data_IF_622065595110
#
_entry.id   IF_622065595110
#
_cell.length_a   1.000
_cell.length_b   1.000
_cell.length_c   1.000
_cell.angle_alpha   90.00
_cell.angle_beta   90.00
_cell.angle_gamma   90.00
#
_symmetry.space_group_name_H-M   'P 1'
#
loop_
_entity.id
_entity.type
_entity.pdbx_description
1 polymer ?
#
# COMPACT_ATOMS: atom_id res chain seq x y z
N UNK A 1 -66.43 -31.02 -3.03
CA UNK A 1 -66.57 -31.92 -4.34
C UNK A 1 -64.82 -31.15 -4.24
N UNK A 2 -63.88 -32.22 -4.69
CA UNK A 2 -62.19 -32.19 -5.08
C UNK A 2 -61.55 -31.04 -4.32
N UNK A 3 -59.90 -31.44 -4.07
CA UNK A 3 -59.05 -32.17 -4.21
C UNK A 3 -57.96 -31.62 -3.23
N UNK A 4 -57.29 -32.35 -2.56
CA UNK A 4 -56.07 -32.13 -2.25
C UNK A 4 -55.21 -31.62 -3.12
N UNK A 5 -54.03 -30.73 -2.72
CA UNK A 5 -52.63 -30.73 -2.88
C UNK A 5 -52.05 -29.88 -1.97
N UNK A 6 -50.69 -30.51 -1.24
CA UNK A 6 -50.01 -29.67 -0.45
C UNK A 6 -48.60 -28.91 -1.10
N UNK A 7 -48.50 -27.82 -0.79
CA UNK A 7 -47.58 -27.09 -1.60
C UNK A 7 -46.33 -26.75 -0.18
N UNK A 8 -45.68 -27.13 -0.78
CA UNK A 8 -43.94 -26.95 -0.10
C UNK A 8 -43.69 -25.32 -0.16
N UNK A 9 -43.33 -24.55 0.71
CA UNK A 9 -42.59 -23.22 1.08
C UNK A 9 -40.99 -23.51 0.50
N UNK A 10 -41.17 -23.55 -0.75
CA UNK A 10 -39.91 -23.68 -0.86
C UNK A 10 -38.83 -21.85 -1.43
N UNK A 11 -38.73 -21.18 -0.61
CA UNK A 11 -37.63 -20.02 -0.93
C UNK A 11 -36.94 -20.26 -2.09
N UNK A 12 -37.00 -20.07 -3.26
CA UNK A 12 -36.48 -19.91 -4.47
C UNK A 12 -35.99 -18.98 -4.85
N UNK A 13 -34.35 -18.75 -4.61
CA UNK A 13 -33.76 -17.84 -5.34
C UNK A 13 -33.93 -17.19 -6.50
N UNK A 14 -34.19 -15.93 -6.54
CA UNK A 14 -34.35 -15.34 -7.98
C UNK A 14 -33.15 -14.91 -8.75
N UNK A 15 -32.89 -16.39 -9.13
CA UNK A 15 -31.61 -15.86 -10.63
C UNK A 15 -32.12 -15.40 -11.76
N UNK A 16 -32.15 -13.89 -11.24
CA UNK A 16 -32.10 -13.32 -12.22
C UNK A 16 -30.59 -13.42 -13.51
N UNK A 17 -31.41 -14.29 -14.37
CA UNK A 17 -30.23 -14.03 -15.71
C UNK A 17 -30.50 -13.05 -16.33
N UNK A 18 -29.30 -11.94 -16.70
CA UNK A 18 -29.31 -10.92 -17.45
C UNK A 18 -28.42 -11.74 -18.77
N UNK A 19 -29.26 -11.64 -19.38
CA UNK A 19 -28.72 -11.98 -20.78
C UNK A 19 -27.87 -10.94 -21.48
N UNK A 20 -26.70 -11.53 -22.41
CA UNK A 20 -25.94 -10.73 -23.31
C UNK A 20 -26.13 -9.41 -23.45
N UNK A 21 -25.62 -8.55 -22.93
CA UNK A 21 -25.06 -6.98 -23.64
C UNK A 21 -23.57 -7.28 -23.77
N UNK A 22 -23.74 -6.31 -24.70
CA UNK A 22 -22.44 -6.09 -25.70
C UNK A 22 -20.91 -6.30 -24.84
N UNK A 23 -19.70 -7.42 -25.63
CA UNK A 23 -18.77 -6.99 -25.32
C UNK A 23 -18.69 -5.19 -25.55
N UNK A 24 -18.56 -4.24 -24.27
CA UNK A 24 -17.71 -3.33 -24.42
C UNK A 24 -16.31 -3.85 -24.70
N UNK A 25 -15.75 -3.43 -25.44
CA UNK A 25 -14.24 -3.20 -25.45
C UNK A 25 -14.02 -2.57 -24.42
N UNK A 26 -13.09 -3.94 -23.31
CA UNK A 26 -12.76 -3.22 -22.62
C UNK A 26 -11.27 -2.46 -22.84
N UNK A 27 -11.15 -1.13 -22.42
CA UNK A 27 -9.90 -0.25 -22.40
C UNK A 27 -8.95 -1.53 -22.23
N UNK A 28 -8.32 -1.79 -23.50
CA UNK A 28 -6.88 -2.41 -23.45
C UNK A 28 -6.01 -1.61 -22.89
N UNK A 29 -4.72 -2.26 -22.30
CA UNK A 29 -3.75 -1.33 -21.59
C UNK A 29 -2.81 -1.35 -23.01
N UNK A 30 -2.15 -0.23 -22.58
CA UNK A 30 -1.66 0.57 -24.09
C UNK A 30 -0.79 -0.02 -24.88
N UNK A 31 -0.53 -0.23 -26.13
CA UNK A 31 -0.91 -1.28 -27.12
C UNK A 31 0.84 -1.54 -27.07
N UNK A 32 1.17 -3.20 -27.10
CA UNK A 32 2.19 -3.23 -27.17
C UNK A 32 2.74 -2.81 -28.46
N UNK A 33 3.95 -2.93 -28.31
CA UNK A 33 4.37 -2.33 -30.39
C UNK A 33 5.70 -3.57 -30.23
N UNK A 34 6.02 -3.74 -31.26
CA UNK A 34 6.99 -4.84 -31.70
C UNK A 34 8.50 -3.57 -31.33
N UNK A 35 8.34 -2.90 -32.32
CA UNK A 35 9.34 -1.68 -32.12
C UNK A 35 9.14 -0.40 -32.02
N UNK A 36 9.81 0.25 -30.72
CA UNK A 36 9.81 1.15 -30.25
C UNK A 36 9.46 2.60 -31.25
N UNK A 37 8.25 3.47 -31.16
CA UNK A 37 8.37 4.55 -31.90
C UNK A 37 7.46 5.34 -31.10
N UNK A 38 8.12 6.98 -30.65
CA UNK A 38 7.78 7.56 -29.87
C UNK A 38 6.53 8.23 -30.72
N UNK A 39 5.35 8.78 -30.30
CA UNK A 39 3.57 8.27 -30.49
C UNK A 39 3.02 9.68 -29.76
N UNK A 40 2.24 10.37 -29.84
CA UNK A 40 1.26 11.62 -29.13
C UNK A 40 0.78 10.40 -27.65
N UNK A 41 1.16 9.40 -27.40
CA UNK A 41 0.40 8.23 -26.64
C UNK A 41 1.08 7.64 -25.64
N UNK A 42 2.25 7.40 -25.83
CA UNK A 42 3.53 6.84 -25.23
C UNK A 42 4.32 8.29 -24.51
N UNK A 43 4.45 9.65 -24.92
CA UNK A 43 4.98 10.73 -24.53
C UNK A 43 3.80 11.09 -23.82
N UNK A 44 2.59 10.92 -23.24
CA UNK A 44 1.88 11.10 -22.30
C UNK A 44 1.64 10.04 -21.24
N UNK A 45 1.90 9.14 -21.86
CA UNK A 45 2.08 7.79 -20.16
C UNK A 45 3.01 8.10 -19.55
N UNK A 46 4.23 8.17 -20.35
CA UNK A 46 5.77 8.70 -19.99
C UNK A 46 6.43 7.20 -20.50
N UNK A 47 5.92 6.20 -21.05
CA UNK A 47 6.30 4.75 -21.41
C UNK A 47 5.42 4.16 -22.97
N UNK A 48 6.37 3.18 -23.05
CA UNK A 48 6.24 2.01 -23.68
C UNK A 48 6.16 0.59 -23.45
N UNK A 49 5.38 -0.30 -23.79
CA UNK A 49 5.71 -1.45 -23.54
C UNK A 49 6.16 -2.35 -25.00
N UNK A 50 7.20 -2.96 -25.04
CA UNK A 50 7.72 -3.99 -26.02
C UNK A 50 8.01 -5.14 -25.70
N UNK A 51 8.21 -6.30 -26.77
CA UNK A 51 7.88 -7.97 -26.58
C UNK A 51 6.68 -8.84 -26.35
N UNK A 52 5.59 -7.92 -26.36
CA UNK A 52 4.34 -8.72 -25.75
C UNK A 52 4.80 -8.33 -24.35
N UNK A 53 5.11 -7.25 -23.95
CA UNK A 53 4.84 -6.59 -22.51
C UNK A 53 6.20 -7.42 -21.62
N UNK A 54 7.48 -7.81 -22.30
CA UNK A 54 8.16 -8.15 -21.65
C UNK A 54 9.42 -7.03 -21.58
N UNK A 55 9.31 -6.08 -22.16
CA UNK A 55 10.13 -4.71 -22.49
C UNK A 55 9.47 -3.61 -21.65
N UNK A 56 9.85 -2.60 -21.04
CA UNK A 56 9.05 -1.51 -20.78
C UNK A 56 10.55 -0.39 -21.73
N UNK A 57 9.70 0.43 -22.25
CA UNK A 57 11.07 1.92 -22.83
C UNK A 57 10.36 2.94 -22.16
N UNK A 58 10.69 4.26 -21.39
CA UNK A 58 10.15 4.92 -20.38
C UNK A 58 10.56 6.15 -21.53
N UNK A 59 9.88 6.99 -21.96
CA UNK A 59 9.67 8.37 -22.78
C UNK A 59 9.56 9.36 -22.10
N UNK A 60 10.15 9.98 -22.08
CA UNK A 60 10.14 11.79 -20.92
C UNK A 60 10.44 12.37 -22.74
N UNK A 61 9.11 13.30 -23.09
CA UNK A 61 9.45 14.53 -23.37
C UNK A 61 9.31 15.93 -22.61
N UNK A 62 10.70 16.11 -23.14
CA UNK A 62 10.44 17.96 -22.76
C UNK A 62 9.70 18.99 -22.51
N UNK A 63 8.87 18.83 -23.80
CA UNK A 63 8.00 19.39 -24.32
C UNK A 63 6.95 19.76 -24.05
N UNK A 64 6.39 18.30 -23.26
CA UNK A 64 5.47 17.67 -23.17
C UNK A 64 5.15 17.86 -21.24
N UNK A 65 6.47 18.06 -20.50
CA UNK A 65 6.76 18.06 -18.87
C UNK A 65 6.96 19.27 -18.72
N UNK A 66 7.16 20.59 -19.74
CA UNK A 66 7.00 21.92 -19.81
C UNK A 66 8.70 22.07 -19.14
N UNK A 67 9.36 20.98 -19.63
CA UNK A 67 10.88 21.39 -19.50
C UNK A 67 11.83 22.20 -20.56
N UNK A 68 12.05 22.89 -20.68
CA UNK A 68 12.76 23.75 -21.63
C UNK A 68 14.19 22.91 -21.81
N UNK A 69 15.27 22.65 -20.97
CA UNK A 69 16.92 22.29 -21.32
C UNK A 69 16.87 21.58 -20.13
N UNK A 70 16.34 20.34 -20.43
CA UNK A 70 17.03 19.30 -19.71
C UNK A 70 18.23 18.78 -19.99
N UNK A 71 19.10 18.59 -19.07
CA UNK A 71 20.52 18.16 -18.42
C UNK A 71 20.52 16.76 -18.31
N UNK A 72 19.69 16.27 -17.19
CA UNK A 72 19.68 14.47 -16.99
C UNK A 72 18.70 14.39 -17.06
N UNK A 73 17.82 13.57 -17.43
CA UNK A 73 16.80 12.68 -16.97
C UNK A 73 16.55 11.67 -16.35
N UNK A 74 16.16 11.10 -15.26
CA UNK A 74 15.90 9.82 -14.18
C UNK A 74 14.11 9.29 -14.40
N UNK A 75 14.28 8.23 -14.32
CA UNK A 75 13.20 7.39 -13.90
C UNK A 75 13.21 7.22 -12.41
N UNK A 76 12.64 7.76 -11.77
CA UNK A 76 12.48 6.73 -10.19
C UNK A 76 11.20 6.03 -9.72
N UNK A 77 11.07 5.20 -9.10
CA UNK A 77 9.83 4.51 -8.60
C UNK A 77 9.13 5.29 -6.96
N UNK A 78 7.77 5.39 -7.08
CA UNK A 78 7.13 5.56 -6.26
C UNK A 78 6.44 4.85 -5.57
N UNK A 79 7.51 4.75 -3.89
CA UNK A 79 6.72 3.90 -3.25
C UNK A 79 6.22 2.43 -3.85
N UNK A 80 7.97 1.61 -4.01
CA UNK A 80 7.93 0.66 -4.95
C UNK A 80 9.43 -0.15 -5.02
N UNK A 81 10.17 0.64 -3.96
CA UNK A 81 11.69 0.02 -3.54
C UNK A 81 12.48 0.18 -4.54
N UNK A 82 12.20 0.95 -5.91
CA UNK A 82 12.78 1.32 -6.97
C UNK A 82 13.91 2.17 -6.55
N UNK A 83 15.32 2.07 -6.94
CA UNK A 83 16.55 3.77 -6.75
C UNK A 83 15.90 4.64 -6.76
N UNK A 84 16.01 5.51 -6.00
CA UNK A 84 15.49 7.28 -6.03
C UNK A 84 16.50 8.11 -6.83
N UNK A 85 15.83 9.23 -7.12
CA UNK A 85 16.94 10.48 -7.62
C UNK A 85 17.87 9.96 -8.51
N UNK A 86 19.21 10.01 -8.83
CA UNK A 86 20.35 10.17 -10.04
C UNK A 86 20.90 8.87 -10.03
N UNK A 87 20.36 7.43 -9.95
CA UNK A 87 20.95 6.33 -9.96
C UNK A 87 20.93 6.23 -11.60
N UNK A 88 22.16 5.73 -12.04
CA UNK A 88 22.79 5.45 -13.45
C UNK A 88 21.82 4.40 -14.12
N UNK A 89 21.64 3.22 -13.34
CA UNK A 89 21.13 2.58 -13.96
C UNK A 89 19.31 2.79 -14.45
N UNK A 90 18.66 3.96 -13.79
CA UNK A 90 17.21 5.20 -14.13
C UNK A 90 17.86 5.83 -14.81
N UNK A 91 19.08 6.04 -15.23
CA UNK A 91 19.62 7.36 -15.89
C UNK A 91 18.67 6.71 -17.71
N UNK A 92 17.94 8.13 -17.98
CA UNK A 92 17.40 7.90 -19.65
C UNK A 92 18.50 8.73 -20.71
N UNK A 93 18.55 8.44 -21.31
CA UNK A 93 19.73 9.22 -22.51
C UNK A 93 18.78 9.52 -23.79
N UNK A 94 19.34 10.66 -24.26
CA UNK A 94 18.78 11.53 -25.48
C UNK A 94 18.52 10.93 -26.91
N UNK A 95 17.24 10.68 -27.25
CA UNK A 95 16.83 9.42 -28.26
C UNK A 95 16.97 10.71 -29.46
N UNK A 96 15.64 11.47 -29.41
CA UNK A 96 15.64 12.06 -30.97
C UNK A 96 14.89 13.34 -30.14
N UNK A 97 15.36 14.90 -30.95
CA UNK A 97 14.75 16.06 -30.56
C UNK A 97 14.55 16.23 -29.09
N UNK A 98 13.55 16.26 -28.53
CA UNK A 98 13.18 16.81 -27.10
C UNK A 98 12.93 15.76 -26.04
N UNK A 99 12.87 14.21 -27.05
CA UNK A 99 12.31 12.90 -26.57
C UNK A 99 14.10 12.36 -25.55
N UNK A 100 13.75 12.11 -24.51
CA UNK A 100 15.09 10.75 -23.74
C UNK A 100 13.88 9.51 -23.48
N UNK A 101 14.75 8.56 -23.61
CA UNK A 101 14.17 6.93 -23.41
C UNK A 101 15.46 6.39 -22.40
N UNK A 102 15.17 5.32 -21.96
CA UNK A 102 15.51 4.26 -21.00
C UNK A 102 14.37 2.63 -21.31
N UNK A 103 15.66 1.77 -21.63
CA UNK A 103 14.82 0.65 -21.88
C UNK A 103 15.13 -0.64 -20.65
N UNK A 104 14.22 -1.45 -20.08
CA UNK A 104 14.05 -1.89 -19.34
C UNK A 104 13.67 -2.97 -18.92
N UNK A 105 13.87 -4.22 -18.71
CA UNK A 105 13.20 -5.36 -18.55
C UNK A 105 12.03 -5.45 -17.86
N UNK A 106 11.03 -5.88 -18.38
CA UNK A 106 9.90 -5.72 -17.67
C UNK A 106 9.44 -6.36 -16.05
N UNK A 107 10.37 -7.30 -15.54
CA UNK A 107 10.50 -7.84 -14.31
C UNK A 107 11.18 -6.93 -13.36
N UNK A 108 12.04 -6.11 -13.64
CA UNK A 108 12.98 -5.30 -13.14
C UNK A 108 11.51 -4.00 -12.38
N UNK A 109 10.47 -3.47 -13.72
CA UNK A 109 10.18 -2.74 -13.80
C UNK A 109 8.52 -3.13 -12.85
N UNK A 110 8.09 -4.42 -13.19
CA UNK A 110 6.58 -4.93 -12.49
C UNK A 110 6.96 -5.02 -10.62
N UNK A 111 7.03 -3.60 -9.76
CA UNK A 111 6.72 -3.90 -9.05
C UNK A 111 5.74 -2.79 -8.14
N UNK A 112 4.68 -3.14 -7.51
CA UNK A 112 3.79 -2.40 -7.79
C UNK A 112 4.00 -1.02 -6.24
N UNK A 113 3.41 0.06 -6.46
CA UNK A 113 3.15 1.15 -5.70
C UNK A 113 1.84 1.36 -4.72
N UNK A 114 1.28 2.40 -4.12
CA UNK A 114 0.54 2.39 -3.53
C UNK A 114 -0.83 1.91 -4.27
N UNK A 115 -1.23 2.11 -5.40
CA UNK A 115 -2.33 2.01 -6.38
C UNK A 115 -2.23 0.60 -6.87
N UNK A 116 -1.00 -0.27 -6.35
CA UNK A 116 -1.23 -1.44 -6.91
C UNK A 116 -0.55 -2.13 -8.15
N UNK A 117 -0.18 -1.04 -9.17
CA UNK A 117 0.40 -0.64 -9.90
C UNK A 117 1.96 -0.21 -9.89
N UNK A 118 2.76 -0.37 -10.78
CA UNK A 118 4.06 0.07 -11.25
C UNK A 118 4.31 1.56 -11.13
N UNK A 119 4.62 2.58 -10.30
CA UNK A 119 4.47 3.96 -10.13
C UNK A 119 6.03 4.60 -10.21
N UNK A 120 5.56 5.54 -11.39
CA UNK A 120 6.86 6.39 -11.41
C UNK A 120 6.55 7.82 -11.37
N UNK A 121 7.83 8.25 -11.11
CA UNK A 121 8.14 10.28 -11.89
C UNK A 121 9.47 10.06 -12.14
N UNK A 122 9.18 11.11 -13.24
CA UNK A 122 10.63 11.81 -13.56
C UNK A 122 11.40 12.34 -13.01
N UNK A 123 12.78 12.63 -12.17
CA UNK A 123 13.46 13.52 -11.27
C UNK A 123 14.13 14.40 -12.78
N UNK A 124 14.50 15.03 -13.31
CA UNK A 124 15.43 15.86 -13.60
C UNK A 124 15.94 17.12 -13.49
N UNK A 125 16.92 17.11 -13.89
CA UNK A 125 18.26 18.19 -13.61
C UNK A 125 18.32 18.97 -15.04
N UNK A 126 17.64 20.36 -14.58
CA UNK A 126 17.54 21.02 -16.02
C UNK A 126 17.70 22.53 -15.66
N UNK A 127 18.31 23.34 -16.90
CA UNK A 127 18.56 24.84 -16.99
C UNK A 127 17.37 25.37 -16.84
N UNK A 128 17.49 26.14 -15.38
CA UNK A 128 16.36 27.48 -15.36
C UNK A 128 16.62 28.80 -15.43
N UNK A 129 15.95 29.23 -16.40
CA UNK A 129 16.69 30.98 -16.05
C UNK A 129 16.04 31.86 -15.16
N UNK A 130 16.51 32.51 -14.49
CA UNK A 130 16.41 33.57 -13.61
C UNK A 130 16.27 34.90 -13.67
N UNK A 131 15.66 35.85 -13.03
CA UNK A 131 15.88 37.15 -13.65
C UNK A 131 16.80 37.92 -11.68
N UNK A 132 17.60 38.61 -12.25
CA UNK A 132 18.50 39.12 -11.19
C UNK A 132 19.04 40.17 -11.35
N UNK A 133 18.93 41.52 -9.87
CA UNK A 133 19.08 42.53 -10.51
C UNK A 133 20.98 42.33 -10.49
N UNK A 134 21.78 43.16 -11.10
CA UNK A 134 23.20 43.26 -11.16
C UNK A 134 23.23 44.76 -11.65
N UNK A 135 23.98 45.42 -10.50
CA UNK A 135 24.45 47.03 -10.88
C UNK A 135 22.69 48.09 -10.91
N UNK A 136 21.77 47.50 -10.26
CA UNK A 136 20.30 48.45 -10.61
C UNK A 136 19.97 47.93 -12.00
N UNK A 137 20.43 47.15 -12.74
CA UNK A 137 19.67 46.05 -14.46
C UNK A 137 19.32 44.81 -13.90
N UNK A 138 17.85 44.44 -14.25
CA UNK A 138 17.82 43.53 -14.71
C UNK A 138 18.58 42.48 -15.81
N UNK A 139 18.92 41.47 -15.19
CA UNK A 139 19.77 40.22 -16.26
C UNK A 139 18.99 38.79 -15.56
N UNK A 140 18.89 38.19 -16.73
CA UNK A 140 18.36 36.81 -17.25
C UNK A 140 19.91 36.28 -16.80
N UNK A 141 19.71 35.36 -16.37
CA UNK A 141 20.71 34.23 -15.92
C UNK A 141 20.41 32.97 -16.05
N UNK A 142 21.13 31.68 -15.94
CA UNK A 142 20.52 30.38 -15.64
C UNK A 142 21.35 29.55 -14.53
N UNK A 143 20.63 28.91 -13.94
CA UNK A 143 20.95 27.76 -12.84
C UNK A 143 20.81 26.26 -12.93
N UNK A 144 21.23 25.47 -13.00
CA UNK A 144 20.71 24.11 -12.67
C UNK A 144 19.88 23.68 -11.82
N UNK A 145 18.48 23.78 -12.20
CA UNK A 145 17.56 22.82 -11.04
C UNK A 145 17.19 21.52 -10.73
N UNK A 146 17.08 21.20 -9.69
CA UNK A 146 16.91 19.34 -9.50
C UNK A 146 14.86 19.79 -9.36
N UNK A 147 13.89 18.62 -10.45
CA UNK A 147 12.60 18.99 -10.78
C UNK A 147 12.04 17.84 -10.77
N UNK A 148 11.12 17.55 -10.26
CA UNK A 148 9.94 16.23 -10.23
C UNK A 148 8.50 16.43 -10.68
N UNK A 149 8.83 17.13 -12.26
CA UNK A 149 7.50 17.58 -13.01
C UNK A 149 6.20 16.08 -12.71
N UNK A 150 5.18 16.53 -12.67
CA UNK A 150 3.99 15.81 -12.45
C UNK A 150 3.83 15.02 -13.52
N UNK A 151 2.93 13.82 -13.49
CA UNK A 151 2.46 12.81 -14.51
C UNK A 151 1.59 13.92 -15.34
N UNK A 152 1.46 13.83 -16.91
CA UNK A 152 1.01 15.08 -17.61
C UNK A 152 0.01 14.35 -18.56
N UNK A 153 0.02 12.63 -18.38
CA UNK A 153 -1.03 11.85 -19.17
C UNK A 153 -2.83 12.52 -18.71
N UNK A 154 -3.36 12.51 -19.63
CA UNK A 154 -4.83 12.94 -19.88
C UNK A 154 -5.99 11.70 -19.80
N UNK A 155 -5.32 10.53 -20.44
CA UNK A 155 -5.99 9.22 -20.28
C UNK A 155 -6.56 8.66 -18.91
N UNK A 156 -7.63 8.53 -18.95
CA UNK A 156 -7.68 7.95 -17.51
C UNK A 156 -6.90 6.83 -17.14
N UNK A 157 -6.87 6.38 -15.91
CA UNK A 157 -6.45 4.63 -15.19
C UNK A 157 -5.11 4.73 -15.48
N UNK A 158 -3.90 5.61 -15.75
CA UNK A 158 -2.71 5.68 -16.29
C UNK A 158 -1.99 6.10 -15.20
N UNK A 159 -2.70 7.32 -14.16
CA UNK A 159 -2.11 8.08 -13.04
C UNK A 159 -3.28 8.01 -11.88
N UNK A 160 -2.08 8.03 -10.90
CA UNK A 160 -2.74 8.12 -9.42
C UNK A 160 -2.07 9.44 -9.21
N UNK A 161 -2.82 10.44 -8.50
CA UNK A 161 -2.11 11.65 -7.34
C UNK A 161 -1.04 12.49 -8.63
N UNK A 162 0.04 12.58 -8.67
CA UNK A 162 1.07 13.13 -9.24
C UNK A 162 2.14 11.86 -10.45
N UNK A 163 2.02 10.95 -9.91
CA UNK A 163 2.70 9.43 -9.93
C UNK A 163 1.94 9.24 -11.94
N UNK A 164 3.18 8.70 -12.27
CA UNK A 164 2.67 8.04 -14.01
C UNK A 164 2.48 6.37 -13.49
N UNK A 165 1.44 5.61 -13.98
CA UNK A 165 1.03 4.14 -13.83
C UNK A 165 1.88 3.23 -15.17
N UNK A 166 2.37 2.50 -14.93
CA UNK A 166 2.52 1.37 -15.92
C UNK A 166 1.57 0.23 -15.44
N UNK A 167 0.61 0.06 -16.83
CA UNK A 167 -0.44 -0.92 -17.02
C UNK A 167 0.26 -2.19 -18.07
N UNK A 168 0.51 -3.54 -17.52
CA UNK A 168 0.93 -4.46 -18.71
C UNK A 168 -0.62 -5.26 -19.15
N UNK A 169 -0.23 -5.93 -20.71
CA UNK A 169 -0.97 -6.76 -20.78
C UNK A 169 -1.85 -7.71 -19.94
N UNK A 170 -3.59 -7.48 -19.59
CA UNK A 170 -4.44 -7.86 -18.59
C UNK A 170 -4.91 -6.83 -17.92
N UNK A 171 -4.13 -5.75 -17.59
CA UNK A 171 -4.74 -5.04 -16.82
C UNK A 171 -5.85 -3.71 -17.21
N UNK A 172 -6.64 -3.65 -15.97
CA UNK A 172 -7.96 -2.93 -16.17
C UNK A 172 -7.64 -1.46 -15.87
N UNK A 173 -7.36 -0.46 -16.88
CA UNK A 173 -7.40 1.06 -16.50
C UNK A 173 -9.05 1.32 -15.57
N UNK A 174 -9.64 0.78 -15.52
CA UNK A 174 -10.54 1.16 -15.12
C UNK A 174 -10.97 0.83 -13.47
N UNK A 175 -9.84 0.05 -13.05
CA UNK A 175 -9.17 -0.11 -11.69
C UNK A 175 -8.82 0.77 -11.27
N UNK A 176 -8.00 1.70 -11.69
CA UNK A 176 -7.13 2.32 -11.51
C UNK A 176 -8.33 3.92 -11.52
N UNK A 177 -9.19 4.14 -12.20
CA UNK A 177 -10.14 5.28 -12.51
C UNK A 177 -10.96 4.95 -11.09
N UNK A 178 -11.56 3.82 -10.75
CA UNK A 178 -12.43 3.97 -9.13
C UNK A 178 -11.33 4.08 -8.08
N UNK A 179 -9.80 3.43 -7.96
CA UNK A 179 -9.25 3.62 -7.11
C UNK A 179 -9.04 5.15 -6.71
N UNK A 180 -8.85 6.09 -7.94
CA UNK A 180 -8.18 7.53 -7.63
C UNK A 180 -9.17 8.22 -6.92
N UNK A 181 -10.53 8.03 -7.33
CA UNK A 181 -12.03 8.55 -6.66
C UNK A 181 -11.66 7.85 -4.64
N UNK A 182 -11.11 6.83 -4.79
CA UNK A 182 -10.79 6.89 -3.40
C UNK A 182 -9.72 6.96 -2.39
N UNK A 183 -8.61 6.88 -3.10
CA UNK A 183 -7.33 7.97 -2.91
C UNK A 183 -6.76 9.38 -2.29
N UNK A 184 -8.18 9.91 -3.22
CA UNK A 184 -8.17 11.55 -3.09
C UNK A 184 -8.92 12.11 -2.34
N UNK A 185 -10.32 10.72 -1.15
CA UNK A 185 -10.49 11.75 -0.39
C UNK A 185 -10.23 11.89 1.16
N UNK A 186 -10.87 13.00 1.53
CA UNK A 186 -10.71 13.13 2.87
C UNK A 186 -12.17 13.73 3.73
N UNK A 187 -12.28 12.37 4.34
CA UNK A 187 -13.79 12.31 5.49
C UNK A 187 -13.44 13.37 6.41
N UNK A 188 -14.84 14.50 6.63
CA UNK A 188 -14.85 14.92 7.78
C UNK A 188 -15.30 14.45 9.00
N UNK A 189 -15.15 15.00 10.09
CA UNK A 189 -16.18 13.98 11.30
C UNK A 189 -17.41 13.51 10.82
N UNK A 190 -18.03 14.71 10.86
CA UNK A 190 -19.63 14.95 10.56
C UNK A 190 -19.42 13.90 9.94
N UNK A 191 -19.53 13.02 8.60
CA UNK A 191 -19.51 12.11 7.95
C UNK A 191 -19.21 10.44 8.63
N UNK A 192 -19.07 10.69 9.60
CA UNK A 192 -18.92 9.31 10.58
C UNK A 192 -20.21 9.37 11.92
N UNK A 193 -20.93 8.08 11.77
CA UNK A 193 -22.21 8.09 12.69
C UNK A 193 -21.23 7.43 14.12
N UNK A 194 -20.74 8.19 15.09
CA UNK A 194 -20.12 7.48 16.13
C UNK A 194 -20.73 6.84 17.39
N UNK A 195 -22.30 6.62 17.07
CA UNK A 195 -22.66 5.68 17.62
C UNK A 195 -23.04 4.27 16.72
N UNK A 196 -22.82 4.45 15.61
CA UNK A 196 -21.86 2.89 14.80
C UNK A 196 -20.50 2.51 15.37
N UNK A 197 -20.36 1.25 15.96
CA UNK A 197 -19.27 1.00 15.80
C UNK A 197 -17.93 0.61 14.14
N UNK A 198 -18.84 0.31 13.38
CA UNK A 198 -18.49 0.60 11.93
C UNK A 198 -17.43 1.68 11.85
N UNK A 199 -18.29 2.62 11.75
CA UNK A 199 -17.52 4.13 11.66
C UNK A 199 -16.62 4.33 12.83
N UNK A 200 -16.58 3.66 13.97
CA UNK A 200 -15.90 4.35 14.96
C UNK A 200 -14.34 3.29 14.75
N UNK A 201 -14.79 1.61 14.25
CA UNK A 201 -13.94 1.11 13.83
C UNK A 201 -12.75 1.85 12.52
N UNK A 202 -13.92 2.54 11.89
CA UNK A 202 -13.17 3.28 10.05
C UNK A 202 -12.37 4.36 10.88
N UNK A 203 -12.53 5.06 11.37
CA UNK A 203 -11.79 6.09 12.33
C UNK A 203 -10.69 6.16 12.96
N UNK A 204 -10.44 4.81 13.50
CA UNK A 204 -9.79 4.42 14.61
C UNK A 204 -8.89 3.16 13.91
N UNK A 205 -9.28 2.85 12.91
CA UNK A 205 -8.93 1.32 12.24
C UNK A 205 -8.48 0.32 12.75
N UNK A 206 -9.28 0.53 13.84
CA UNK A 206 -9.26 -0.48 14.87
C UNK A 206 -10.02 -1.81 14.35
N UNK A 207 -9.96 -3.16 14.20
CA UNK A 207 -10.37 -4.38 14.32
C UNK A 207 -9.80 -5.74 14.68
N UNK A 208 -10.56 -6.66 14.81
CA UNK A 208 -10.02 -7.91 15.26
C UNK A 208 -9.32 -8.15 13.65
N UNK A 209 -7.55 -8.91 13.43
CA UNK A 209 -7.30 -9.50 12.53
C UNK A 209 -7.68 -11.17 12.22
N UNK A 210 -8.35 -11.34 11.01
CA UNK A 210 -8.78 -12.15 10.60
C UNK A 210 -7.70 -13.68 11.40
N UNK A 211 -9.17 -14.02 11.25
CA UNK A 211 -8.21 -15.97 11.78
C UNK A 211 -7.88 -15.88 13.37
N UNK A 212 -8.25 -14.79 14.15
CA UNK A 212 -7.74 -14.59 15.18
C UNK A 212 -8.87 -14.17 16.60
N UNK A 213 -8.89 -14.35 17.62
CA UNK A 213 -10.14 -13.74 18.58
C UNK A 213 -9.37 -13.04 19.07
N UNK A 214 -8.13 -13.00 19.69
CA UNK A 214 -7.22 -11.90 20.48
C UNK A 214 -6.17 -10.90 20.07
N UNK A 215 -6.04 -10.85 18.31
CA UNK A 215 -5.01 -9.69 17.97
C UNK A 215 -6.14 -8.80 17.23
N UNK A 216 -6.02 -7.81 18.14
CA UNK A 216 -6.62 -5.98 17.58
C UNK A 216 -5.28 -5.30 16.77
N UNK A 217 -5.66 -5.12 15.91
CA UNK A 217 -4.87 -3.83 15.06
C UNK A 217 -5.48 -2.87 14.60
N UNK A 218 -4.44 -1.89 15.06
CA UNK A 218 -5.19 -0.38 14.57
C UNK A 218 -4.36 1.15 14.32
N UNK A 219 -4.67 1.96 14.48
CA UNK A 219 -3.86 3.33 14.49
C UNK A 219 -2.69 3.22 15.90
N UNK A 220 -1.70 4.16 15.90
CA UNK A 220 -1.11 4.69 16.98
C UNK A 220 -1.93 5.18 18.19
N UNK A 221 -1.91 4.98 19.21
CA UNK A 221 -2.67 5.37 20.66
C UNK A 221 -2.44 6.59 20.76
N UNK A 222 -1.51 7.06 21.04
CA UNK A 222 -1.02 8.58 21.25
C UNK A 222 -0.24 9.11 20.67
N UNK A 223 -0.27 8.99 19.49
CA UNK A 223 0.70 9.89 18.46
C UNK A 223 0.02 10.95 17.26
N UNK A 224 -0.05 11.84 17.24
CA UNK A 224 -0.41 12.69 16.46
C UNK A 224 0.14 12.53 14.97
N UNK A 225 -0.93 11.79 13.88
CA UNK A 225 -0.22 11.60 12.61
C UNK A 225 -0.79 12.62 11.50
N UNK A 226 -2.29 13.48 11.77
CA UNK A 226 -2.78 14.35 11.00
C UNK A 226 -3.73 14.67 11.54
N UNK A 227 -2.12 16.08 11.82
CA UNK A 227 -3.15 17.07 12.87
C UNK A 227 -4.37 18.11 12.54
N UNK A 228 -3.94 18.22 10.60
CA UNK A 228 -5.18 19.28 10.23
C UNK A 228 -6.57 18.22 10.23
N UNK A 229 -6.56 17.10 10.75
CA UNK A 229 -8.07 16.47 10.16
C UNK A 229 -9.10 16.53 11.25
N UNK A 230 -9.70 17.25 11.34
CA UNK A 230 -10.98 17.42 12.36
C UNK A 230 -11.22 15.93 12.78
N UNK A 231 -10.82 14.24 12.32
CA UNK A 231 -11.40 13.50 12.98
C UNK A 231 -9.85 13.08 14.06
N UNK A 232 -8.94 13.64 14.33
CA UNK A 232 -7.54 13.38 14.88
C UNK A 232 -8.09 13.12 16.19
N UNK A 233 -8.73 13.71 17.03
CA UNK A 233 -8.50 13.93 18.40
C UNK A 233 -9.95 13.13 18.71
N UNK A 234 -11.01 12.80 17.70
CA UNK A 234 -11.81 11.43 18.07
C UNK A 234 -11.24 9.86 17.80
N UNK A 235 -10.03 10.17 16.95
CA UNK A 235 -9.27 9.22 16.39
C UNK A 235 -8.60 8.63 17.36
N UNK A 236 -7.96 9.59 18.39
CA UNK A 236 -7.03 9.16 20.02
C UNK A 236 -7.92 8.37 20.83
N UNK A 237 -9.07 9.24 20.86
CA UNK A 237 -9.96 8.68 22.42
C UNK A 237 -10.86 7.10 21.59
N UNK A 238 -10.90 6.62 20.25
CA UNK A 238 -11.43 5.90 20.18
C UNK A 238 -10.75 4.43 19.55
N UNK A 239 -9.47 4.88 19.65
CA UNK A 239 -8.30 4.09 19.74
C UNK A 239 -8.08 3.76 21.35
N UNK A 240 -7.64 4.61 22.24
CA UNK A 240 -7.50 4.44 23.56
C UNK A 240 -8.60 2.96 24.31
N UNK A 241 -10.18 3.87 24.05
CA UNK A 241 -11.52 3.37 24.28
C UNK A 241 -11.71 2.00 23.27
N UNK A 242 -10.89 1.76 22.58
CA UNK A 242 -10.73 0.09 21.84
C UNK A 242 -9.96 -0.66 22.53
N UNK A 243 -8.81 -0.23 23.09
CA UNK A 243 -7.61 -0.86 23.83
C UNK A 243 -8.03 -1.41 24.98
N UNK A 244 -9.15 -0.12 25.55
CA UNK A 244 -9.17 -0.78 26.87
C UNK A 244 -10.83 -1.84 27.22
N UNK A 245 -11.91 -1.52 25.80
CA UNK A 245 -12.90 -2.54 25.80
C UNK A 245 -12.61 -3.82 25.35
N UNK A 246 -11.70 -3.74 24.48
CA UNK A 246 -11.22 -5.01 24.24
C UNK A 246 -10.05 -5.92 25.41
N UNK A 247 -10.20 -5.57 26.68
CA UNK A 247 -9.02 -5.64 27.49
C UNK A 247 -7.45 -5.56 27.07
N UNK A 248 -7.31 -5.35 26.36
CA UNK A 248 -5.78 -5.38 26.06
C UNK A 248 -4.84 -5.49 26.97
N UNK A 249 -4.09 -6.42 26.83
CA UNK A 249 -2.74 -7.00 27.97
C UNK A 249 -1.55 -6.66 27.83
N UNK A 250 -1.28 -6.51 26.10
CA UNK A 250 -0.23 -6.35 25.57
C UNK A 250 0.18 -5.77 24.46
N UNK A 251 0.93 -4.75 24.23
CA UNK A 251 0.98 -3.66 22.87
C UNK A 251 2.54 -4.51 21.71
N UNK A 252 2.17 -4.39 21.07
CA UNK A 252 2.86 -3.98 19.89
C UNK A 252 3.16 -2.98 18.80
N UNK A 253 4.34 -2.19 18.86
CA UNK A 253 4.47 -1.02 18.27
C UNK A 253 5.61 -1.27 17.29
N UNK A 254 4.87 -0.93 15.69
CA UNK A 254 6.11 -1.20 14.67
C UNK A 254 6.23 -0.02 14.04
N UNK A 255 6.80 1.00 14.91
CA UNK A 255 7.19 2.51 14.41
C UNK A 255 8.57 2.77 15.57
N UNK A 256 8.96 1.89 16.35
CA UNK A 256 9.78 2.11 17.21
C UNK A 256 9.19 2.27 18.80
N UNK A 257 10.08 3.24 18.86
CA UNK A 257 9.68 3.79 20.65
C UNK A 257 10.04 5.30 20.56
N UNK A 258 9.07 5.94 19.85
CA UNK A 258 9.18 7.12 19.25
C UNK A 258 8.53 8.33 20.88
N UNK A 259 9.58 9.05 21.07
CA UNK A 259 8.69 10.03 22.64
C UNK A 259 7.62 10.81 22.07
N UNK A 260 6.93 11.16 23.22
CA UNK A 260 5.69 11.89 22.70
C UNK A 260 6.13 13.45 22.82
N UNK A 261 5.28 14.39 22.37
CA UNK A 261 5.30 15.77 22.08
C UNK A 261 4.87 16.06 23.36
N UNK A 262 5.58 16.70 24.43
CA UNK A 262 4.91 17.14 25.39
C UNK A 262 3.84 18.39 25.03
N UNK A 263 2.75 18.49 25.60
CA UNK A 263 1.78 19.53 25.85
C UNK A 263 1.07 18.67 24.56
N UNK A 264 0.65 18.16 23.57
CA UNK A 264 0.39 17.49 22.39
C UNK A 264 -0.32 15.94 22.89
N UNK A 265 0.59 15.41 23.21
CA UNK A 265 0.43 13.83 23.28
C UNK A 265 0.16 13.50 24.34
N UNK A 266 -0.18 12.47 24.51
CA UNK A 266 -0.48 11.98 26.07
C UNK A 266 -0.76 10.39 26.13
N UNK A 267 -0.35 9.76 26.93
CA UNK A 267 -0.13 7.92 26.96
C UNK A 267 -1.58 8.13 28.11
N UNK A 268 -2.19 6.91 27.70
CA UNK A 268 -3.55 7.12 28.87
C UNK A 268 -2.82 5.90 30.11
N UNK A 269 -3.68 6.06 31.20
CA UNK A 269 -3.37 5.09 32.31
C UNK A 269 -3.33 3.97 32.32
N UNK A 270 -4.30 3.20 31.26
CA UNK A 270 -4.26 1.81 30.56
C UNK A 270 -3.25 1.60 29.96
N UNK A 271 -2.47 1.98 29.27
CA UNK A 271 -1.33 2.17 28.26
C UNK A 271 -0.03 2.19 29.45
N UNK A 272 -0.31 3.01 29.90
CA UNK A 272 1.19 2.97 30.82
C UNK A 272 1.28 2.06 31.96
N UNK A 273 0.34 1.44 32.67
CA UNK A 273 0.09 0.11 33.33
C UNK A 273 0.55 -0.90 32.79
N UNK A 274 0.00 -1.24 31.00
CA UNK A 274 0.51 -2.55 30.45
C UNK A 274 2.59 -2.63 29.79
N UNK A 275 3.14 -0.70 29.53
CA UNK A 275 3.92 -0.87 29.80
C UNK A 275 4.98 -0.99 31.34
N UNK A 276 4.63 -0.07 32.49
CA UNK A 276 5.21 -1.10 34.15
C UNK A 276 5.01 -2.16 33.73
N UNK A 277 4.28 -3.12 33.18
CA UNK A 277 3.91 -4.11 33.60
C UNK A 277 5.19 -5.18 32.44
N UNK A 278 5.88 -3.93 31.49
CA UNK A 278 6.51 -4.86 30.64
C UNK A 278 5.91 -5.28 29.49
N UNK A 279 4.78 -5.94 29.24
CA UNK A 279 3.56 -5.77 27.88
C UNK A 279 3.58 -5.36 26.90
N UNK A 280 4.99 -4.52 26.72
CA UNK A 280 5.46 -3.56 25.48
C UNK A 280 6.37 -3.73 24.47
N UNK A 281 5.82 -4.79 23.53
CA UNK A 281 7.17 -4.77 22.36
C UNK A 281 7.49 -3.35 21.38
N UNK A 282 8.84 -3.06 21.05
CA UNK A 282 8.91 -1.75 20.43
C UNK A 282 9.60 -2.43 19.35
N UNK A 283 9.46 -2.10 17.80
CA UNK A 283 10.12 -3.03 16.61
C UNK A 283 9.82 -1.47 16.06
N UNK A 284 11.51 -1.11 15.12
CA UNK A 284 11.45 -0.17 14.27
C UNK A 284 11.66 -0.90 13.11
N UNK A 285 10.50 -0.40 12.15
CA UNK A 285 10.79 -0.89 11.08
C UNK A 285 10.12 0.08 9.82
N UNK A 286 10.73 -0.44 8.57
CA UNK A 286 10.02 0.52 7.50
C UNK A 286 9.05 -0.64 6.58
N UNK A 287 8.29 0.42 5.80
CA UNK A 287 7.09 0.11 4.62
C UNK A 287 8.36 -0.86 3.84
N UNK A 288 9.71 -0.07 3.71
CA UNK A 288 10.27 -1.00 2.35
C UNK A 288 10.56 -2.32 3.04
N UNK A 289 11.07 -2.44 3.82
CA UNK A 289 11.33 -3.79 4.74
C UNK A 289 10.21 -4.66 5.25
N UNK A 290 8.73 -4.51 4.86
CA UNK A 290 7.68 -5.58 4.79
C UNK A 290 6.82 -5.62 3.31
N UNK A 291 7.46 -4.51 2.69
CA UNK A 291 6.66 -4.59 1.28
C UNK A 291 7.60 -5.28 0.28
N UNK A 292 8.76 -4.67 0.00
CA UNK A 292 9.75 -5.02 -0.68
C UNK A 292 11.57 -5.75 -0.36
N UNK A 293 11.28 -6.02 0.31
CA UNK A 293 12.64 -6.90 1.29
C UNK A 293 11.95 -8.30 2.53
N UNK A 294 10.69 -8.23 1.90
CA UNK A 294 10.48 -9.43 2.83
C UNK A 294 10.50 -11.20 2.96
N UNK A 295 11.73 -10.91 2.03
CA UNK A 295 12.52 -12.13 1.95
C UNK A 295 13.87 -11.67 2.97
N UNK A 296 14.17 -10.81 3.10
CA UNK A 296 15.42 -10.66 3.81
C UNK A 296 14.86 -10.91 5.31
N UNK A 297 16.29 -11.08 6.09
CA UNK A 297 16.48 -11.52 7.14
C UNK A 297 15.96 -10.64 8.07
N UNK A 298 15.79 -9.40 8.34
CA UNK A 298 15.45 -8.37 9.17
C UNK A 298 14.12 -8.38 9.02
N UNK A 299 13.16 -8.68 8.15
CA UNK A 299 11.64 -9.25 8.34
C UNK A 299 11.33 -10.44 9.17
N UNK A 300 12.21 -11.82 8.73
CA UNK A 300 11.67 -12.59 9.55
C UNK A 300 12.37 -12.88 10.67
N UNK A 301 13.29 -11.84 11.38
CA UNK A 301 13.79 -11.30 12.41
C UNK A 301 12.43 -10.79 13.03
N UNK A 302 11.85 -9.61 12.87
CA UNK A 302 10.83 -8.84 13.46
C UNK A 302 9.49 -9.72 13.47
N UNK A 303 9.39 -10.96 12.53
CA UNK A 303 8.51 -11.80 12.65
C UNK A 303 8.38 -12.84 13.51
N UNK A 304 9.67 -13.33 13.84
CA UNK A 304 10.40 -14.49 15.11
C UNK A 304 10.08 -13.48 16.53
N UNK A 305 10.35 -12.20 16.18
CA UNK A 305 10.75 -11.28 17.57
C UNK A 305 9.04 -11.16 18.16
N UNK A 306 8.14 -10.95 17.07
CA UNK A 306 6.85 -11.25 17.42
C UNK A 306 6.35 -12.19 17.89
N UNK A 307 6.27 -13.47 17.46
CA UNK A 307 5.52 -14.47 17.47
C UNK A 307 6.03 -14.94 18.79
N UNK A 308 7.26 -14.97 19.39
CA UNK A 308 8.06 -14.58 20.76
C UNK A 308 7.73 -14.32 21.83
N UNK A 309 7.21 -12.57 21.42
CA UNK A 309 6.11 -12.08 22.21
C UNK A 309 5.17 -12.28 23.04
N UNK A 310 4.13 -12.49 21.77
CA UNK A 310 2.78 -13.44 21.83
C UNK A 310 2.88 -14.62 22.81
N UNK A 311 3.79 -15.48 22.74
CA UNK A 311 4.06 -16.55 23.18
C UNK A 311 4.53 -16.50 24.47
N UNK A 312 5.11 -15.34 25.15
CA UNK A 312 5.26 -15.50 26.29
C UNK A 312 4.68 -14.33 27.31
N UNK A 313 3.91 -12.95 26.84
CA UNK A 313 2.95 -12.16 27.18
C UNK A 313 1.90 -12.37 27.39
N UNK A 314 0.98 -12.03 28.27
CA UNK A 314 -0.76 -12.04 28.10
C UNK A 314 -1.65 -11.02 26.84
N UNK A 315 -2.38 -11.73 26.09
CA UNK A 315 -3.43 -11.50 25.40
C UNK A 315 -4.83 -10.92 26.14
N UNK A 316 -5.60 -10.12 25.38
CA UNK A 316 -5.22 -10.07 23.91
C UNK A 316 -4.34 -8.96 23.73
N UNK A 317 -3.85 -8.88 22.50
CA UNK A 317 -2.57 -8.04 22.01
C UNK A 317 -3.23 -7.37 21.39
N UNK A 318 -2.51 -5.80 21.31
CA UNK A 318 -3.13 -4.57 19.88
C UNK A 318 -1.33 -4.24 19.51
N UNK A 319 -1.85 -4.34 18.09
CA UNK A 319 -0.71 -4.33 17.14
C UNK A 319 -0.49 -2.98 16.20
N UNK A 320 0.02 -1.88 15.98
CA UNK A 320 -0.09 -0.85 15.28
C UNK A 320 1.14 -0.33 14.85
N UNK A 321 1.62 0.68 13.85
CA UNK A 321 2.52 1.34 13.46
C UNK A 321 2.16 3.01 13.85
N UNK A 322 2.05 3.95 12.67
CA UNK A 322 1.85 5.28 12.85
C UNK A 322 0.14 5.08 12.51
N UNK A 323 -0.11 4.72 11.67
CA UNK A 323 -1.13 4.51 10.83
C UNK A 323 -2.23 3.58 10.98
N UNK A 324 -1.72 2.40 11.62
CA UNK A 324 -2.17 0.96 11.01
C UNK A 324 -2.03 0.55 9.45
N UNK A 325 -1.57 1.34 8.73
CA UNK A 325 -1.77 1.11 7.52
C UNK A 325 -0.57 0.07 7.19
N UNK A 326 0.62 0.39 6.56
CA UNK A 326 1.70 -0.43 6.44
C UNK A 326 2.36 -1.57 6.85
N UNK A 327 3.44 -0.94 7.57
CA UNK A 327 3.78 -2.57 9.05
C UNK A 327 2.49 -3.36 9.52
N UNK A 328 1.66 -2.63 10.04
CA UNK A 328 0.32 -3.25 10.64
C UNK A 328 -0.15 -4.19 9.69
N UNK A 329 -0.44 -3.50 8.48
CA UNK A 329 -1.30 -4.51 7.55
C UNK A 329 -0.36 -5.37 7.17
N UNK A 330 0.75 -5.46 6.68
CA UNK A 330 1.55 -6.80 6.28
C UNK A 330 1.99 -7.35 7.42
N UNK A 331 2.24 -6.98 9.01
CA UNK A 331 2.38 -8.13 10.04
C UNK A 331 1.36 -8.84 10.22
N UNK A 332 0.33 -8.09 10.30
CA UNK A 332 -1.31 -8.50 10.69
C UNK A 332 -1.48 -9.50 9.80
N UNK A 333 -1.59 -9.57 8.49
CA UNK A 333 -1.78 -10.36 7.04
C UNK A 333 -0.95 -11.95 7.51
N UNK A 334 0.34 -11.65 7.89
CA UNK A 334 1.06 -12.67 8.16
C UNK A 334 0.70 -13.48 8.98
N UNK A 335 0.77 -12.76 10.18
CA UNK A 335 -0.01 -13.56 11.86
C UNK A 335 -1.57 -14.09 11.20
N UNK A 336 -2.22 -13.54 10.84
CA UNK A 336 -3.81 -13.98 10.32
C UNK A 336 -3.60 -15.35 9.26
N UNK A 337 -2.61 -14.81 8.48
CA UNK A 337 -2.23 -16.58 7.40
C UNK A 337 -1.62 -17.35 8.23
N UNK A 338 -1.09 -17.49 8.79
CA UNK A 338 -0.06 -18.50 10.09
C UNK A 338 -1.68 -18.54 10.83
N UNK A 339 -2.77 -18.35 11.18
CA UNK A 339 -3.48 -18.79 11.73
C UNK A 339 -4.51 -19.17 11.31
N UNK A 340 -4.56 -19.10 9.94
CA UNK A 340 -5.29 -19.82 9.14
C UNK A 340 -6.63 -18.91 8.21
N UNK A 341 -6.34 -17.59 8.28
CA UNK A 341 -7.10 -16.63 7.60
C UNK A 341 -7.14 -17.10 6.70
N UNK A 342 -8.23 -17.37 5.03
CA UNK A 342 -8.07 -16.92 3.53
C UNK A 342 -6.76 -15.94 3.41
N UNK A 343 -6.53 -16.03 1.81
CA UNK A 343 -6.59 -14.53 1.33
C UNK A 343 -7.39 -14.10 1.57
N UNK A 344 -8.60 -13.88 0.84
CA UNK A 344 -9.62 -13.55 0.72
C UNK A 344 -9.74 -12.38 1.97
N UNK A 345 -10.04 -13.23 3.09
CA UNK A 345 -10.21 -12.08 4.26
C UNK A 345 -9.20 -11.71 4.61
N UNK A 346 -7.69 -11.80 4.13
CA UNK A 346 -6.40 -10.97 4.44
C UNK A 346 -6.66 -9.81 3.32
N UNK A 347 -6.92 -9.81 2.34
CA UNK A 347 -6.61 -8.98 1.29
C UNK A 347 -7.64 -8.19 1.58
N UNK A 348 -8.87 -8.66 2.21
CA UNK A 348 -10.48 -7.31 2.20
C UNK A 348 -10.20 -7.13 3.26
N UNK A 349 -9.05 -7.35 4.58
CA UNK A 349 -9.16 -7.05 5.85
C UNK A 349 -8.18 -5.53 5.48
N UNK A 350 -6.79 -5.69 4.85
CA UNK A 350 -6.09 -5.16 3.96
C UNK A 350 -6.52 -3.64 3.57
N UNK A 351 -7.23 -3.73 2.31
CA UNK A 351 -7.97 -3.04 1.78
C UNK A 351 -8.95 -2.26 3.12
N UNK A 352 -9.74 -2.50 4.03
CA UNK A 352 -10.82 -2.06 4.49
C UNK A 352 -9.61 -0.33 4.98
N UNK A 353 -8.59 -0.38 5.53
CA UNK A 353 -7.99 0.97 5.77
C UNK A 353 -8.26 1.93 4.64
N UNK A 354 -8.31 2.37 3.87
CA UNK A 354 -8.91 2.77 2.60
C UNK A 354 -9.95 3.73 3.08
N UNK A 355 -10.79 2.72 4.00
CA UNK A 355 -11.96 3.51 3.93
C UNK A 355 -11.88 4.87 5.14
N UNK A 356 -10.82 5.02 5.88
CA UNK A 356 -10.69 5.56 6.66
C UNK A 356 -10.51 7.71 6.05
N UNK A 357 -10.62 7.59 4.68
CA UNK A 357 -11.09 8.59 4.41
C UNK A 357 -9.85 9.71 4.60
N UNK A 358 -8.51 9.62 4.69
CA UNK A 358 -7.51 10.37 5.21
C UNK A 358 -6.34 10.97 4.20
N UNK A 359 -6.84 10.84 2.76
CA UNK A 359 -5.77 10.76 1.63
C UNK A 359 -4.71 9.42 1.68
N UNK A 360 -4.84 8.15 2.01
CA UNK A 360 -4.20 7.53 2.62
C UNK A 360 -4.82 6.57 1.69
N UNK A 361 -4.07 5.57 0.51
CA UNK A 361 -4.90 4.17 -0.24
C UNK A 361 -3.58 3.58 -0.05
N UNK A 362 -3.61 2.26 -0.65
CA UNK A 362 -2.84 0.63 -0.30
C UNK A 362 -4.30 0.06 -1.25
N UNK A 363 -3.50 -0.75 -2.43
CA UNK A 363 -4.68 -2.05 -2.90
C UNK A 363 -3.58 -3.05 -2.46
N UNK A 364 -4.18 -3.83 -2.23
CA UNK A 364 -3.64 -5.17 -1.95
C UNK A 364 -2.67 -6.12 -2.69
N UNK A 365 -2.25 -5.47 -4.01
CA UNK A 365 -1.36 -5.89 -4.89
C UNK A 365 -0.05 -5.48 -4.32
N UNK A 366 0.27 -4.40 -3.28
CA UNK A 366 1.53 -4.52 -2.26
C UNK A 366 1.31 -5.37 -1.57
N UNK A 367 0.29 -6.16 -0.58
CA UNK A 367 0.49 -7.23 -0.12
C UNK A 367 0.79 -8.27 -0.35
N UNK A 368 0.31 -8.57 -1.86
CA UNK A 368 0.15 -9.57 -2.85
C UNK A 368 1.79 -9.98 -3.26
N UNK A 369 2.61 -8.90 -3.53
CA UNK A 369 3.95 -8.89 -3.97
C UNK A 369 4.77 -8.96 -2.69
N UNK A 370 4.51 -8.71 -1.28
CA UNK A 370 5.37 -9.43 -0.34
C UNK A 370 5.18 -10.76 -0.22
N UNK A 371 3.79 -10.81 0.07
CA UNK A 371 3.87 -12.98 0.13
C UNK A 371 3.99 -13.64 -1.02
N UNK A 372 3.97 -12.91 -2.75
CA UNK A 372 4.58 -14.00 -3.50
C UNK A 372 5.78 -14.00 -3.44
N UNK A 373 6.69 -13.06 -3.54
CA UNK A 373 8.21 -12.65 -2.78
C UNK A 373 8.13 -13.60 -1.68
N UNK A 374 7.96 -13.93 -1.07
CA UNK A 374 7.98 -14.85 0.77
C UNK A 374 7.61 -16.35 -0.10
N UNK A 375 6.37 -16.63 -0.50
CA UNK A 375 6.20 -17.94 -1.59
C UNK A 375 7.05 -18.53 -3.15
N UNK A 376 7.74 -17.49 -3.17
CA UNK A 376 7.94 -17.63 -4.72
C UNK A 376 6.99 -18.28 -5.89
N UNK A 377 6.23 -17.83 -5.53
CA UNK A 377 5.05 -18.25 -6.43
C UNK A 377 3.70 -17.43 -6.70
N UNK A 378 2.91 -17.32 -7.58
CA UNK A 378 1.69 -16.31 -7.85
C UNK A 378 0.80 -16.82 -6.06
N UNK A 379 0.23 -16.25 -6.02
CA UNK A 379 -1.02 -16.09 -4.82
C UNK A 379 -2.36 -16.93 -4.97
N UNK A 380 -2.75 -17.31 -6.11
CA UNK A 380 -3.83 -18.42 -7.17
C UNK A 380 -3.21 -19.53 -7.05
N UNK A 381 -1.62 -19.61 -6.78
CA UNK A 381 -1.29 -21.03 -6.56
C UNK A 381 -0.65 -21.56 -5.59
N UNK A 382 -1.16 -20.69 -4.45
CA UNK A 382 -0.98 -21.19 -3.13
C UNK A 382 -2.29 -21.86 -2.60
N UNK A 383 -1.80 -23.24 -2.63
CA UNK A 383 -3.25 -24.28 -1.68
C UNK A 383 -3.73 -24.11 -0.54
N UNK A 384 -2.43 -23.99 0.55
CA UNK A 384 -2.74 -23.98 2.25
C UNK A 384 -1.69 -22.88 2.28
N UNK A 385 -2.28 -22.14 2.35
CA UNK A 385 -1.49 -20.17 2.74
C UNK A 385 -0.76 -20.66 3.92
N UNK A 386 -1.47 -21.43 4.79
CA UNK A 386 -1.03 -21.18 6.38
C UNK A 386 0.48 -21.86 6.66
N UNK A 387 0.14 -23.20 5.95
CA UNK A 387 1.07 -24.14 5.60
C UNK A 387 2.41 -24.06 5.21
N UNK A 388 2.25 -23.18 3.78
CA UNK A 388 2.94 -22.84 2.91
C UNK A 388 4.56 -21.63 3.46
N UNK A 389 3.01 -20.83 4.02
CA UNK A 389 3.74 -19.38 4.71
C UNK A 389 4.27 -20.21 6.20
N UNK A 390 4.12 -21.03 6.77
CA UNK A 390 4.90 -21.80 7.99
C UNK A 390 5.74 -22.41 8.04
N UNK A 391 5.80 -23.28 6.83
CA UNK A 391 7.25 -23.71 6.17
C UNK A 391 8.44 -22.64 5.69
N UNK A 392 7.83 -21.59 5.01
CA UNK A 392 8.77 -20.68 4.98
C UNK A 392 9.94 -20.04 6.03
N UNK A 393 9.00 -19.60 7.13
CA UNK A 393 9.37 -19.47 8.30
C UNK A 393 10.40 -20.51 9.12
N UNK A 394 9.97 -21.71 9.04
CA UNK A 394 10.44 -22.62 9.99
C UNK A 394 11.89 -23.24 8.70
N UNK A 395 11.90 -23.44 7.73
CA UNK A 395 13.06 -23.72 6.46
C UNK A 395 14.21 -23.02 6.83
N UNK A 396 13.47 -21.17 7.03
CA UNK A 396 14.91 -20.54 7.30
C UNK A 396 14.77 -20.11 8.71
N UNK A 397 14.54 -21.14 9.58
CA UNK A 397 15.28 -20.87 10.94
C UNK A 397 14.80 -20.28 11.66
N UNK A 398 13.35 -19.04 11.41
CA UNK A 398 13.18 -18.01 12.28
C UNK A 398 12.57 -18.31 13.35
N UNK A 399 11.73 -19.65 13.06
CA UNK A 399 10.48 -20.29 14.31
C UNK A 399 10.87 -21.07 14.33
N UNK A 400 10.13 -22.24 15.29
CA UNK A 400 10.01 -23.22 15.12
C UNK A 400 8.05 -24.03 14.74
N UNK A 401 8.07 -25.18 14.54
CA UNK A 401 6.78 -25.41 14.69
C UNK A 401 5.91 -25.11 15.92
N UNK A 402 6.94 -25.49 17.09
CA UNK A 402 6.42 -25.30 18.65
C UNK A 402 5.55 -23.80 18.79
N UNK A 403 6.66 -23.24 18.17
CA UNK A 403 6.37 -21.59 18.24
C UNK A 403 5.14 -21.19 17.76
N UNK A 404 4.81 -21.94 16.41
CA UNK A 404 4.04 -21.06 15.67
C UNK A 404 2.49 -22.32 16.04
N UNK A 405 2.41 -23.42 16.78
CA UNK A 405 1.25 -23.89 17.61
C UNK A 405 1.26 -23.37 18.46
N UNK A 406 1.91 -22.63 19.44
CA UNK A 406 1.84 -21.52 20.74
C UNK A 406 1.24 -20.51 19.78
N UNK A 407 1.65 -20.13 18.78
CA UNK A 407 1.72 -18.88 18.47
C UNK A 407 -0.37 -18.95 18.15
N UNK A 408 -0.67 -19.99 17.53
CA UNK A 408 -1.86 -20.34 17.20
C UNK A 408 -2.84 -20.15 18.59
N UNK A 409 -2.52 -21.57 19.17
CA UNK A 409 -3.37 -21.05 19.97
C UNK A 409 -3.34 -19.99 21.69
N UNK A 410 -2.37 -18.91 21.34
CA UNK A 410 -2.67 -17.58 22.44
C UNK A 410 -3.24 -17.08 21.35
N UNK A 411 -3.50 -16.64 20.03
CA UNK A 411 -4.30 -15.98 19.38
C UNK A 411 -5.70 -16.25 18.60
N UNK A 412 -6.04 -17.31 18.76
CA UNK A 412 -7.46 -18.28 18.90
C UNK A 412 -8.06 -18.17 20.30
#
# INVERSE_FOLDING_TARGET
MKKNISFVCAAGLLLCSFGAFAKSKKPSAPYVIEEFAPDKVNRQLGYQLTGDGSTVVFVFDAGAYGIKVPKKVYVEGSFNGWAKGTSADWQLEPYKGNIWTLTCDAEDVKVPGNSGFPEFKFYVVADVEYVTTVCGKEVTRTRQEKMEPAAVSRIPGFQMATNNLILFPGDDPAVVVENVKVSERVKKLKEFDLSKPEDCATISNVRVVPGTSKLIRGYHPYKISRANFNTEKTRLELVNKAIEDNGVQSIITLSGNEQIISGKETISSYIQNINYSGNHLFIDTSYNTVYYNSTGSDFGKLMADIISFINTHPGPYYIHCRLGTDRTGVTSAVLAALCGASWDEIRADYQKTNAMGIKEFRDYRLLQYSFEKMLGKPMDEVQNLQKELGNYFIERKFVTQADLDTLVSRLK
#
